data_IF_622522031672
#
_entry.id   IF_622522031672
#
_cell.length_a   1.000
_cell.length_b   1.000
_cell.length_c   1.000
_cell.angle_alpha   90.00
_cell.angle_beta   90.00
_cell.angle_gamma   90.00
#
_symmetry.space_group_name_H-M   'P 1'
#
loop_
_entity.id
_entity.type
_entity.pdbx_description
1 polymer ?
#
# COMPACT_ATOMS: atom_id res chain seq x y z
N UNK A 1 3.39 38.22 23.03
CA UNK A 1 4.84 38.59 22.45
C UNK A 1 5.15 37.70 21.79
N UNK A 2 6.07 36.67 22.50
CA UNK A 2 6.83 35.43 22.05
C UNK A 2 6.50 34.60 21.03
N UNK A 3 4.71 34.74 21.05
CA UNK A 3 4.39 33.40 20.13
C UNK A 3 4.57 33.69 18.59
N UNK A 4 4.55 35.67 18.52
CA UNK A 4 4.60 35.70 17.02
C UNK A 4 6.33 34.89 16.34
N UNK A 5 7.20 34.71 17.09
CA UNK A 5 8.59 34.59 16.79
C UNK A 5 9.08 32.86 16.23
N UNK A 6 7.86 32.34 17.15
CA UNK A 6 7.87 30.98 17.62
C UNK A 6 6.88 30.61 15.86
N UNK A 7 5.77 31.01 15.41
CA UNK A 7 5.10 31.23 14.02
C UNK A 7 6.04 31.50 12.81
N UNK A 8 6.49 32.53 13.41
CA UNK A 8 7.41 32.94 12.55
C UNK A 8 8.69 31.82 11.57
N UNK A 9 9.50 31.66 13.04
CA UNK A 9 10.45 30.19 12.55
C UNK A 9 9.84 29.06 11.81
N UNK A 10 8.48 28.37 11.90
CA UNK A 10 8.12 27.41 11.85
C UNK A 10 7.54 27.51 10.19
N UNK A 11 6.91 28.84 10.02
CA UNK A 11 6.75 29.36 8.44
C UNK A 11 7.52 29.08 7.60
N UNK A 12 8.90 29.78 7.86
CA UNK A 12 10.34 29.58 7.73
C UNK A 12 10.68 28.49 7.58
N UNK A 13 10.42 27.28 8.34
CA UNK A 13 10.91 25.97 8.23
C UNK A 13 10.28 25.22 7.31
N UNK A 14 8.56 25.82 7.28
CA UNK A 14 7.87 24.56 6.04
C UNK A 14 8.04 25.32 4.81
N UNK A 15 8.10 26.41 4.63
CA UNK A 15 8.68 27.40 3.21
C UNK A 15 10.19 26.84 2.43
N UNK A 16 11.26 26.16 3.52
CA UNK A 16 12.39 25.41 3.29
C UNK A 16 12.42 24.13 3.10
N UNK A 17 11.43 23.46 3.55
CA UNK A 17 11.10 22.16 2.94
C UNK A 17 10.15 22.17 1.62
N UNK A 18 9.02 23.24 1.64
CA UNK A 18 8.44 22.87 0.51
C UNK A 18 9.56 23.32 -0.87
N UNK A 19 10.76 24.46 -0.96
CA UNK A 19 11.80 24.59 -1.63
C UNK A 19 12.48 23.71 -1.83
N UNK A 20 12.56 23.10 -0.74
CA UNK A 20 13.68 21.25 -1.47
C UNK A 20 12.90 20.44 -1.58
N UNK A 21 11.49 20.47 -2.08
CA UNK A 21 10.45 19.56 -2.76
C UNK A 21 10.28 19.85 -4.01
N UNK A 22 10.51 21.46 -4.41
CA UNK A 22 10.29 21.53 -5.42
C UNK A 22 11.49 21.69 -6.46
N UNK A 23 12.83 21.50 -5.93
CA UNK A 23 13.83 21.34 -6.57
C UNK A 23 14.41 20.19 -7.49
N UNK A 24 13.32 19.20 -7.10
CA UNK A 24 13.16 17.70 -7.50
C UNK A 24 13.01 18.01 -9.02
N UNK A 25 13.98 17.28 -10.29
CA UNK A 25 13.89 17.31 -11.63
C UNK A 25 12.66 17.37 -11.84
N UNK A 26 11.79 17.97 -12.99
CA UNK A 26 10.42 18.17 -13.32
C UNK A 26 10.20 16.53 -13.92
N UNK A 27 11.25 15.62 -14.23
CA UNK A 27 11.08 14.46 -14.86
C UNK A 27 11.18 12.99 -14.07
N UNK A 28 11.50 13.31 -12.66
CA UNK A 28 11.50 12.50 -11.92
C UNK A 28 9.80 12.98 -11.05
N UNK A 29 9.36 13.74 -11.37
CA UNK A 29 7.67 14.11 -10.97
C UNK A 29 7.05 13.45 -11.93
N UNK A 30 7.21 13.88 -12.84
CA UNK A 30 6.76 13.56 -14.42
C UNK A 30 6.36 11.42 -14.43
N UNK A 31 7.69 10.90 -13.97
CA UNK A 31 7.62 9.51 -13.76
C UNK A 31 6.47 9.21 -12.65
N UNK A 32 7.00 9.78 -11.40
CA UNK A 32 6.20 9.41 -10.10
C UNK A 32 4.39 9.12 -10.47
N UNK A 33 4.12 10.87 -11.18
CA UNK A 33 2.99 10.68 -11.50
C UNK A 33 2.30 9.67 -12.07
N UNK A 34 3.35 9.31 -13.27
CA UNK A 34 2.76 7.88 -14.17
C UNK A 34 2.55 7.11 -13.76
N UNK A 35 3.59 6.68 -12.94
CA UNK A 35 3.35 5.22 -11.79
C UNK A 35 2.36 5.10 -11.00
N UNK A 36 2.23 6.19 -10.50
CA UNK A 36 0.81 6.21 -9.39
C UNK A 36 -0.26 6.25 -10.29
N UNK A 37 -0.45 6.80 -11.98
CA UNK A 37 -1.54 7.01 -12.32
C UNK A 37 -1.91 5.11 -13.21
N UNK A 38 -0.49 4.70 -13.52
CA UNK A 38 -0.45 2.99 -13.48
C UNK A 38 -1.36 2.46 -12.52
N UNK A 39 -0.42 2.59 -11.19
CA UNK A 39 -1.36 1.64 -9.97
C UNK A 39 -2.93 1.99 -9.82
N UNK A 40 -3.44 3.30 -10.28
CA UNK A 40 -4.79 3.74 -9.68
C UNK A 40 -5.36 2.28 -10.93
N UNK A 41 -5.12 3.15 -12.24
CA UNK A 41 -5.64 1.76 -13.17
C UNK A 41 -5.82 0.51 -13.20
N UNK A 42 -4.28 -0.28 -12.33
CA UNK A 42 -4.41 -1.34 -12.27
C UNK A 42 -5.45 -1.93 -11.25
N UNK A 43 -5.92 -1.03 -9.85
CA UNK A 43 -6.97 -1.20 -8.27
C UNK A 43 -8.11 -1.27 -9.42
N UNK A 44 -8.65 -0.30 -10.29
CA UNK A 44 -9.68 0.35 -10.69
C UNK A 44 -9.77 -1.45 -11.88
N UNK A 45 -8.41 -1.76 -12.57
CA UNK A 45 -8.89 -3.15 -13.52
C UNK A 45 -9.55 -4.61 -12.23
N UNK A 46 -9.05 -4.17 -11.09
CA UNK A 46 -9.06 -5.47 -10.36
C UNK A 46 -10.35 -4.93 -9.76
N UNK A 47 -10.90 -3.88 -9.63
CA UNK A 47 -12.69 -3.89 -8.70
C UNK A 47 -13.02 -4.25 -10.19
N UNK A 48 -13.33 -3.63 -11.24
CA UNK A 48 -13.92 -4.04 -12.41
C UNK A 48 -14.01 -5.54 -12.81
N UNK A 49 -12.85 -6.35 -12.54
CA UNK A 49 -12.95 -7.64 -12.64
C UNK A 49 -13.84 -8.35 -11.56
N UNK A 50 -13.76 -7.62 -10.15
CA UNK A 50 -14.76 -8.12 -9.38
C UNK A 50 -15.98 -8.09 -9.01
N UNK A 51 -16.05 -6.80 -10.06
CA UNK A 51 -17.73 -6.31 -9.90
C UNK A 51 -18.11 -5.73 -8.83
N UNK A 52 -16.77 -5.11 -8.18
CA UNK A 52 -17.36 -4.04 -6.89
C UNK A 52 -17.21 -2.90 -7.39
N UNK A 53 -18.00 -1.91 -6.87
CA UNK A 53 -18.06 -0.49 -7.02
C UNK A 53 -16.54 0.34 -6.08
N UNK A 54 -16.04 1.71 -6.69
CA UNK A 54 -15.23 2.46 -6.76
C UNK A 54 -14.84 2.34 -4.79
N UNK A 55 -15.54 2.20 -4.18
CA UNK A 55 -15.69 2.39 -2.55
C UNK A 55 -15.70 1.23 -2.27
N UNK A 56 -15.71 0.21 -2.68
CA UNK A 56 -15.46 -1.31 -2.13
C UNK A 56 -14.43 -1.40 -1.50
N UNK A 57 -13.62 -1.75 -0.97
CA UNK A 57 -12.38 -2.28 -0.95
C UNK A 57 -12.41 -3.72 -1.68
N UNK A 58 -10.96 -3.55 -2.24
CA UNK A 58 -10.49 -5.10 -2.99
C UNK A 58 -9.97 -5.89 -1.97
N UNK A 59 -9.83 -5.95 -1.06
CA UNK A 59 -9.41 -6.83 0.10
C UNK A 59 -10.67 -7.23 0.20
N UNK A 60 -11.61 -8.07 -0.27
CA UNK A 60 -12.59 -8.90 -0.53
C UNK A 60 -13.17 -9.61 -0.96
N UNK A 61 -14.41 -10.48 -0.52
CA UNK A 61 -14.91 -11.57 -1.48
C UNK A 61 -13.91 -12.58 -1.78
N UNK A 62 -12.89 -13.32 -3.13
CA UNK A 62 -12.75 -13.89 -3.94
C UNK A 62 -11.23 -13.08 -3.84
N UNK A 63 -10.77 -12.42 -3.68
CA UNK A 63 -9.34 -11.36 -3.36
C UNK A 63 -8.85 -12.31 -1.89
N UNK A 64 -10.17 -12.22 -1.06
CA UNK A 64 -9.58 -12.74 0.43
C UNK A 64 -9.36 -14.43 0.33
N UNK A 65 -10.27 -14.76 -0.25
CA UNK A 65 -10.31 -16.14 -0.49
C UNK A 65 -8.36 -16.56 -0.66
N UNK A 66 -7.93 -15.72 -1.80
CA UNK A 66 -6.75 -16.01 -2.59
C UNK A 66 -5.20 -15.36 -1.95
N UNK A 67 -5.34 -15.15 -0.44
CA UNK A 67 -4.70 -14.41 0.43
C UNK A 67 -3.85 -15.80 0.65
N UNK A 68 -2.69 -15.16 0.68
CA UNK A 68 -1.02 -16.50 0.63
C UNK A 68 -0.79 -16.89 -0.76
N UNK A 69 -1.62 -16.80 -1.56
CA UNK A 69 -1.02 -16.99 -2.63
C UNK A 69 -0.35 -16.25 -3.79
N UNK A 70 0.42 -16.29 -4.29
CA UNK A 70 1.52 -15.50 -4.77
C UNK A 70 1.11 -14.36 -5.47
N UNK A 71 0.15 -14.34 -6.72
CA UNK A 71 -0.68 -13.48 -7.39
C UNK A 71 -1.50 -11.78 -6.84
N UNK A 72 -2.09 -13.04 -5.50
CA UNK A 72 -2.37 -11.82 -4.71
C UNK A 72 -1.62 -10.99 -3.79
N UNK A 73 -0.98 -11.70 -3.16
CA UNK A 73 -0.01 -11.31 -1.92
C UNK A 73 0.56 -9.71 -3.07
N UNK A 74 1.45 -10.10 -4.32
CA UNK A 74 1.98 -9.01 -4.77
C UNK A 74 1.61 -8.22 -5.04
N UNK A 75 0.08 -7.92 -5.33
CA UNK A 75 -0.92 -7.08 -5.49
C UNK A 75 -0.82 -6.40 -4.41
N UNK A 76 -1.21 -6.92 -3.05
CA UNK A 76 -1.25 -6.56 -1.95
C UNK A 76 -0.30 -5.47 -1.90
N UNK A 77 0.68 -6.40 -1.82
CA UNK A 77 2.11 -5.36 -1.06
C UNK A 77 2.36 -4.19 -2.10
N UNK A 78 1.74 -4.21 -3.68
CA UNK A 78 1.96 -3.48 -4.09
C UNK A 78 1.16 -2.12 -4.16
N UNK A 79 -0.43 -2.25 -3.39
CA UNK A 79 -1.91 -1.62 -3.02
C UNK A 79 -1.09 -0.77 -2.07
N UNK A 80 -0.93 -1.80 -0.32
CA UNK A 80 -0.35 -1.55 0.25
C UNK A 80 1.16 -0.13 -0.12
N UNK A 81 2.11 -0.47 -0.29
CA UNK A 81 3.32 0.27 -0.73
C UNK A 81 3.00 1.87 -1.44
N UNK A 82 1.53 1.99 -2.24
CA UNK A 82 1.25 3.11 -3.02
C UNK A 82 0.44 4.11 -1.66
N UNK A 83 -0.14 3.45 -0.98
CA UNK A 83 -0.75 4.10 0.07
C UNK A 83 -2.39 3.95 0.18
N UNK A 84 -2.24 3.20 -1.19
CA UNK A 84 -4.16 2.97 -1.37
C UNK A 84 -5.15 2.96 -0.30
N UNK A 85 -6.41 3.42 0.45
CA UNK A 85 -7.18 3.07 1.56
C UNK A 85 -7.92 1.61 0.78
N UNK A 86 -7.39 1.01 1.69
CA UNK A 86 -8.25 -0.56 1.37
C UNK A 86 -7.98 -0.82 2.93
N UNK A 87 -9.08 -2.43 2.83
CA UNK A 87 -9.24 -3.08 4.61
C UNK A 87 -7.93 -3.99 4.66
N UNK A 88 -6.84 -3.68 5.53
CA UNK A 88 -5.27 -4.10 5.18
C UNK A 88 -5.87 -4.99 6.57
N UNK A 89 -6.70 -4.96 7.45
CA UNK A 89 -7.01 -6.06 8.63
C UNK A 89 -7.48 -7.03 8.12
N UNK A 90 -8.47 -6.99 7.31
CA UNK A 90 -9.02 -7.87 6.46
C UNK A 90 -8.15 -8.80 5.71
N UNK A 91 -7.59 -8.44 4.79
CA UNK A 91 -6.32 -9.46 4.42
C UNK A 91 -5.40 -9.56 5.02
N UNK A 92 -4.40 -9.16 6.66
CA UNK A 92 -4.01 -9.51 7.41
C UNK A 92 -4.48 -11.00 8.23
N UNK A 93 -6.02 -10.50 8.17
CA UNK A 93 -6.91 -11.75 8.77
C UNK A 93 -6.94 -12.91 7.75
N UNK A 94 -6.98 -12.71 6.94
CA UNK A 94 -6.75 -13.95 6.26
C UNK A 94 -5.57 -14.85 5.67
N UNK A 95 -4.59 -13.49 5.62
CA UNK A 95 -3.49 -14.22 5.63
C UNK A 95 -3.07 -15.35 6.83
N UNK A 96 -3.05 -14.48 7.94
CA UNK A 96 -3.02 -15.19 8.92
C UNK A 96 -3.50 -16.74 9.16
N UNK A 97 -4.54 -16.61 8.58
CA UNK A 97 -5.79 -18.45 8.55
C UNK A 97 -4.91 -19.30 7.73
N UNK A 98 -4.70 -18.92 6.03
CA UNK A 98 -3.59 -19.19 5.32
C UNK A 98 -2.41 -19.91 6.13
N UNK A 99 -2.06 -19.14 6.80
CA UNK A 99 -0.24 -19.66 6.65
C UNK A 99 -0.18 -20.53 8.33
N UNK A 100 -1.84 -20.39 9.00
CA UNK A 100 -2.22 -21.88 10.58
C UNK A 100 -2.66 -22.99 9.62
N UNK A 101 -2.69 -22.81 7.85
CA UNK A 101 -3.74 -24.12 7.75
C UNK A 101 -2.20 -24.61 6.61
N UNK A 102 -0.96 -23.88 6.68
CA UNK A 102 0.16 -24.49 6.14
C UNK A 102 0.81 -25.41 6.87
N UNK A 103 1.17 -26.49 6.61
CA UNK A 103 1.81 -27.47 6.86
C UNK A 103 3.34 -27.27 7.18
N UNK A 104 4.07 -28.40 8.36
CA UNK A 104 5.30 -27.93 8.46
C UNK A 104 6.20 -28.44 7.60
N UNK A 105 5.66 -28.60 6.56
CA UNK A 105 6.56 -29.42 4.93
C UNK A 105 6.38 -28.51 3.54
N UNK A 106 5.79 -27.51 4.08
CA UNK A 106 5.33 -26.32 3.15
C UNK A 106 6.42 -25.53 2.78
N UNK A 107 6.56 -25.14 1.51
CA UNK A 107 7.20 -24.34 0.91
C UNK A 107 7.89 -23.30 1.54
N UNK A 108 8.92 -23.13 2.10
CA UNK A 108 9.65 -22.21 2.93
C UNK A 108 9.73 -20.43 2.09
N UNK A 109 9.38 -20.60 1.09
CA UNK A 109 9.19 -19.53 -0.30
C UNK A 109 7.79 -19.18 0.39
N UNK A 110 6.92 -19.52 0.49
CA UNK A 110 5.64 -19.44 0.94
C UNK A 110 5.32 -18.45 2.19
N UNK A 111 5.94 -19.15 3.02
CA UNK A 111 5.73 -18.60 4.41
C UNK A 111 6.79 -16.94 4.09
N UNK A 112 8.05 -16.95 3.75
CA UNK A 112 8.81 -16.10 3.42
C UNK A 112 7.69 -14.75 2.72
N UNK A 113 6.98 -15.38 1.62
CA UNK A 113 5.87 -14.01 0.94
C UNK A 113 5.24 -13.40 2.32
N UNK A 114 4.75 -14.28 2.64
CA UNK A 114 3.55 -14.12 3.66
C UNK A 114 3.70 -13.26 4.34
N UNK A 115 5.25 -13.71 4.96
CA UNK A 115 5.77 -12.74 5.83
C UNK A 115 5.92 -11.08 5.37
N UNK A 116 6.78 -11.12 4.29
CA UNK A 116 6.77 -9.98 3.43
C UNK A 116 5.25 -9.19 3.28
N UNK A 117 4.33 -9.91 3.12
CA UNK A 117 2.82 -9.10 2.54
C UNK A 117 2.49 -8.58 3.77
N UNK A 118 2.97 -9.38 5.46
CA UNK A 118 2.09 -8.63 6.50
C UNK A 118 3.05 -7.97 6.74
N UNK A 119 4.25 -7.77 6.61
CA UNK A 119 5.12 -6.59 7.15
C UNK A 119 4.51 -5.64 6.10
N UNK A 120 4.60 -5.35 4.88
CA UNK A 120 4.07 -4.50 3.92
C UNK A 120 3.00 -3.91 4.41
N UNK A 121 1.72 -4.21 4.75
CA UNK A 121 0.87 -4.33 5.83
C UNK A 121 0.34 -3.55 7.45
N UNK A 122 1.79 -3.61 7.74
CA UNK A 122 2.36 -3.30 9.13
C UNK A 122 2.02 -4.21 10.20
N UNK A 123 1.75 -5.80 10.11
CA UNK A 123 1.07 -6.83 10.62
C UNK A 123 2.69 -7.27 11.23
N UNK A 124 2.45 -7.71 12.39
CA UNK A 124 4.06 -8.31 12.88
C UNK A 124 3.94 -9.56 13.18
#
# INVERSE_FOLDING_TARGET
MKTRGFLGRLVAVFAGAVMLLTNVPAVNADKSDRITESAEKVCQWQRDKMGISQDESIFSGDFLQNAGIGSSDWLAIGISRFGFEEDYEAYLTALSQRVKALSDTDNATELKRCAITASAMGGD
#
